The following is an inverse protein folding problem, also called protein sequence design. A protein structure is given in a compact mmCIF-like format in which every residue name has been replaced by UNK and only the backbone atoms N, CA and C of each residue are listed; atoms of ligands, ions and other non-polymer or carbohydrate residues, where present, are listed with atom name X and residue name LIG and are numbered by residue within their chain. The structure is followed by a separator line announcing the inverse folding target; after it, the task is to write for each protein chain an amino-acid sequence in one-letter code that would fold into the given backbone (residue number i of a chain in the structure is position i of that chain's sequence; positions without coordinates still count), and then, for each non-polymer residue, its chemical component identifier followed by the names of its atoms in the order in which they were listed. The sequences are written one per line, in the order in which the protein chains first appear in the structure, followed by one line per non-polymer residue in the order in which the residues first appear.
data_IF_947149791886
#
_entry.id   IF_947149791886
#
_cell.length_a   1.000
_cell.length_b   1.000
_cell.length_c   1.000
_cell.angle_alpha   90.00
_cell.angle_beta   90.00
_cell.angle_gamma   90.00
#
_symmetry.space_group_name_H-M   'P 1'
#
loop_
_entity.id
_entity.type
_entity.pdbx_description
1 polymer ?
#
# COMPACT_ATOMS: atom_id res chain seq x y z
N UNK A 1 -47.72 16.17 -12.67
CA UNK A 1 -47.05 17.00 -11.56
C UNK A 1 -45.76 16.00 -12.20
N UNK A 2 -44.65 16.49 -12.40
CA UNK A 2 -43.60 16.07 -13.41
C UNK A 2 -42.57 14.98 -12.62
N UNK A 3 -42.60 13.43 -12.87
CA UNK A 3 -41.42 12.63 -12.49
C UNK A 3 -40.79 12.35 -13.27
N UNK A 4 -39.78 13.39 -13.56
CA UNK A 4 -38.71 13.32 -15.12
C UNK A 4 -37.28 13.46 -14.28
N UNK A 5 -37.11 13.54 -13.30
CA UNK A 5 -36.18 13.82 -13.24
C UNK A 5 -34.69 12.65 -12.43
N UNK A 6 -35.32 11.46 -12.53
CA UNK A 6 -34.29 10.66 -11.36
C UNK A 6 -33.54 10.10 -12.42
N UNK A 7 -33.88 9.58 -14.08
CA UNK A 7 -33.24 8.83 -14.74
C UNK A 7 -32.12 9.07 -15.77
N UNK A 8 -31.70 10.67 -15.34
CA UNK A 8 -30.53 11.36 -16.07
C UNK A 8 -29.03 11.48 -15.44
N UNK A 9 -28.98 10.76 -14.30
CA UNK A 9 -28.06 11.00 -13.46
C UNK A 9 -27.60 8.92 -12.97
N UNK A 10 -28.00 8.43 -14.03
CA UNK A 10 -27.73 6.66 -14.27
C UNK A 10 -26.40 7.03 -15.10
N UNK A 11 -26.19 7.53 -16.15
CA UNK A 11 -25.09 7.26 -17.49
C UNK A 11 -23.98 7.42 -17.10
N UNK A 12 -23.71 8.94 -16.21
CA UNK A 12 -22.72 9.35 -15.84
C UNK A 12 -21.87 8.71 -14.73
N UNK A 13 -21.89 7.42 -14.16
CA UNK A 13 -21.52 6.93 -13.16
C UNK A 13 -20.44 6.20 -13.99
N UNK A 14 -18.99 6.40 -13.32
CA UNK A 14 -18.05 6.04 -13.61
C UNK A 14 -17.88 4.24 -13.21
N UNK A 15 -17.64 3.38 -14.32
CA UNK A 15 -17.83 2.11 -14.16
C UNK A 15 -15.71 1.62 -13.83
N UNK A 16 -15.68 0.53 -13.26
CA UNK A 16 -14.78 -0.07 -13.08
C UNK A 16 -13.31 -0.05 -14.18
N UNK A 17 -14.45 -0.54 -15.25
CA UNK A 17 -13.77 -1.12 -16.93
C UNK A 17 -13.97 0.17 -17.62
N UNK A 18 -14.06 1.55 -17.21
CA UNK A 18 -14.06 2.51 -17.98
C UNK A 18 -12.38 2.95 -18.80
N UNK A 19 -12.47 2.96 -20.05
CA UNK A 19 -11.25 3.20 -20.73
C UNK A 19 -10.90 4.56 -20.10
N UNK A 20 -9.31 5.28 -20.65
CA UNK A 20 -8.98 7.01 -20.40
C UNK A 20 -10.23 7.65 -21.32
N UNK A 21 -10.51 6.76 -22.64
CA UNK A 21 -10.86 7.70 -23.51
C UNK A 21 -12.41 7.94 -23.19
N UNK A 22 -13.04 6.75 -22.54
CA UNK A 22 -14.39 6.47 -22.24
C UNK A 22 -14.62 7.55 -20.78
N UNK A 23 -13.47 7.87 -20.09
CA UNK A 23 -13.89 8.99 -18.81
C UNK A 23 -13.75 10.38 -19.51
N UNK A 24 -12.28 10.95 -20.66
CA UNK A 24 -12.05 11.42 -20.99
C UNK A 24 -13.67 12.36 -21.70
N UNK A 25 -14.03 11.46 -22.22
CA UNK A 25 -15.16 11.72 -23.29
C UNK A 25 -16.92 12.37 -22.24
N UNK A 26 -16.51 10.88 -20.66
CA UNK A 26 -17.67 11.46 -19.53
C UNK A 26 -17.57 13.07 -19.31
N UNK A 27 -16.01 13.03 -19.71
CA UNK A 27 -15.78 14.31 -18.74
C UNK A 27 -16.00 15.67 -19.58
N UNK A 28 -16.02 15.58 -21.01
CA UNK A 28 -16.17 16.62 -21.32
C UNK A 28 -18.05 17.07 -21.53
N UNK A 29 -19.09 15.78 -21.20
CA UNK A 29 -20.12 16.20 -20.87
C UNK A 29 -19.84 16.79 -19.34
N UNK A 30 -19.19 16.41 -18.32
CA UNK A 30 -19.46 16.98 -17.00
C UNK A 30 -17.96 17.42 -16.76
N UNK A 31 -17.62 18.32 -17.15
CA UNK A 31 -16.13 18.69 -16.16
C UNK A 31 -15.60 19.02 -14.77
N UNK A 32 -17.16 19.14 -14.19
CA UNK A 32 -16.65 19.37 -12.92
C UNK A 32 -17.28 18.20 -12.00
N UNK A 33 -17.43 17.48 -12.19
CA UNK A 33 -17.36 16.08 -11.50
C UNK A 33 -16.21 15.18 -10.99
N UNK A 34 -15.97 15.70 -9.86
CA UNK A 34 -14.94 15.15 -8.96
C UNK A 34 -14.92 13.76 -9.10
N UNK A 35 -15.80 12.63 -9.48
CA UNK A 35 -15.43 11.05 -9.17
C UNK A 35 -14.53 10.63 -10.62
N UNK A 36 -15.28 11.54 -11.41
CA UNK A 36 -14.96 11.49 -13.09
C UNK A 36 -13.18 12.17 -13.07
N UNK A 37 -13.00 12.93 -12.36
CA UNK A 37 -11.62 13.49 -12.27
C UNK A 37 -10.56 12.12 -11.37
N UNK A 38 -11.32 11.66 -10.68
CA UNK A 38 -10.64 10.77 -9.35
C UNK A 38 -10.34 9.29 -10.22
N UNK A 39 -11.71 8.82 -11.08
CA UNK A 39 -11.65 7.52 -11.94
C UNK A 39 -10.38 7.97 -12.98
N UNK A 40 -10.74 8.79 -13.53
CA UNK A 40 -9.62 9.32 -14.89
C UNK A 40 -7.74 8.77 -13.86
N UNK A 41 -7.79 9.89 -13.12
CA UNK A 41 -6.50 9.53 -12.30
C UNK A 41 -6.53 8.28 -11.68
N UNK A 42 -7.37 7.03 -11.46
CA UNK A 42 -6.66 5.86 -10.99
C UNK A 42 -6.47 5.01 -12.89
N UNK A 43 -6.82 5.49 -13.90
CA UNK A 43 -6.88 5.04 -14.80
C UNK A 43 -5.50 5.49 -15.45
N UNK A 44 -5.17 6.33 -15.12
CA UNK A 44 -3.84 7.53 -15.16
C UNK A 44 -2.44 6.16 -14.37
N UNK A 45 -2.87 5.85 -13.46
CA UNK A 45 -2.10 5.39 -12.09
C UNK A 45 -1.85 3.94 -12.95
N UNK A 46 -3.02 3.11 -12.95
CA UNK A 46 -3.20 1.50 -13.71
C UNK A 46 -1.79 1.79 -15.01
N UNK A 47 -2.29 2.86 -15.93
CA UNK A 47 -0.92 2.98 -17.01
C UNK A 47 0.02 3.18 -16.60
N UNK A 48 0.43 3.97 -15.05
CA UNK A 48 1.72 4.42 -15.22
C UNK A 48 2.19 5.81 -15.48
N UNK A 49 0.94 6.66 -15.78
CA UNK A 49 0.68 7.77 -15.89
C UNK A 49 0.87 8.66 -14.85
N UNK A 50 1.95 8.65 -14.02
CA UNK A 50 1.87 9.30 -12.28
C UNK A 50 1.63 10.61 -13.07
N UNK A 51 2.03 11.66 -13.70
CA UNK A 51 2.01 13.27 -13.54
C UNK A 51 0.66 13.66 -13.68
N UNK A 52 0.14 12.69 -15.03
CA UNK A 52 -1.31 13.06 -15.59
C UNK A 52 -2.01 12.10 -14.08
N UNK A 53 -2.38 11.43 -14.15
CA UNK A 53 -2.81 10.98 -12.56
C UNK A 53 -2.64 12.07 -11.40
N UNK A 54 -1.52 12.09 -11.18
CA UNK A 54 -1.87 12.99 -10.02
C UNK A 54 -2.28 14.51 -10.12
N UNK A 55 -2.17 14.74 -11.97
CA UNK A 55 -3.02 16.20 -12.21
C UNK A 55 -4.59 15.85 -11.92
N UNK A 56 -5.28 14.76 -12.27
CA UNK A 56 -6.79 14.36 -11.74
C UNK A 56 -6.88 14.53 -10.62
N UNK A 57 -6.13 13.66 -9.96
CA UNK A 57 -6.73 13.86 -8.50
C UNK A 57 -6.62 14.80 -7.65
N UNK A 58 -5.64 16.02 -8.46
CA UNK A 58 -5.66 17.09 -7.39
C UNK A 58 -6.78 18.24 -7.86
N UNK A 59 -7.49 17.57 -9.04
CA UNK A 59 -8.80 18.42 -9.56
C UNK A 59 -9.78 17.79 -8.82
N UNK A 60 -9.81 16.93 -8.84
CA UNK A 60 -10.73 16.20 -8.08
C UNK A 60 -11.06 16.24 -6.84
N UNK A 61 -9.78 16.70 -6.34
CA UNK A 61 -9.53 16.76 -4.67
C UNK A 61 -9.76 18.50 -4.25
N UNK A 62 -9.55 19.35 -5.71
CA UNK A 62 -9.96 20.63 -5.41
C UNK A 62 -11.73 20.69 -5.70
N UNK A 63 -12.50 20.07 -6.25
CA UNK A 63 -14.06 19.96 -6.44
C UNK A 63 -14.74 19.26 -5.25
N UNK A 64 -13.59 18.29 -4.74
CA UNK A 64 -14.43 17.32 -3.79
C UNK A 64 -13.07 16.74 -2.37
N UNK A 65 -12.98 18.41 -1.73
CA UNK A 65 -11.54 18.15 -0.59
C UNK A 65 -11.54 17.03 0.25
N UNK A 66 -12.52 16.82 0.17
CA UNK A 66 -12.96 15.64 1.67
C UNK A 66 -12.95 13.99 0.79
N UNK A 67 -12.32 14.06 -0.79
CA UNK A 67 -12.29 12.67 -1.41
C UNK A 67 -10.85 12.08 -1.51
N UNK A 68 -10.78 11.06 -0.28
CA UNK A 68 -9.98 10.92 0.86
C UNK A 68 -8.82 9.53 0.09
N UNK A 69 -10.14 8.94 -0.70
CA UNK A 69 -9.15 7.74 -1.69
C UNK A 69 -8.75 8.83 -2.81
N UNK A 70 -8.29 9.95 -2.89
CA UNK A 70 -7.76 10.20 -4.10
C UNK A 70 -6.23 10.58 -3.21
N UNK A 71 -6.46 11.69 -1.69
CA UNK A 71 -5.38 11.64 -1.49
C UNK A 71 -4.35 10.51 -0.88
N UNK A 72 -4.79 9.72 -0.44
CA UNK A 72 -4.39 7.99 -0.35
C UNK A 72 -3.32 7.45 -1.74
N UNK A 73 -4.23 7.64 -2.30
CA UNK A 73 -4.18 7.09 -4.06
C UNK A 73 -2.47 8.07 -4.50
N UNK A 74 -2.79 9.27 -4.04
CA UNK A 74 -1.48 10.30 -4.35
C UNK A 74 -0.23 9.92 -3.47
N UNK A 75 -0.79 9.95 -2.28
CA UNK A 75 0.13 9.38 -1.27
C UNK A 75 0.93 8.19 -1.91
N UNK A 76 0.51 7.32 -2.68
CA UNK A 76 0.91 6.21 -2.73
C UNK A 76 1.87 6.12 -3.90
N UNK A 77 1.50 7.25 -5.48
CA UNK A 77 2.35 8.09 -6.17
C UNK A 77 3.37 8.61 -5.70
N UNK A 78 3.49 9.27 -4.69
CA UNK A 78 4.47 9.97 -4.08
C UNK A 78 5.31 9.35 -3.55
N UNK A 79 5.10 8.05 -2.51
CA UNK A 79 5.67 6.73 -2.32
C UNK A 79 6.72 6.32 -3.28
N UNK A 80 6.07 5.90 -4.58
CA UNK A 80 6.73 5.23 -5.54
C UNK A 80 8.15 6.28 -6.57
N UNK A 81 7.76 7.32 -6.42
CA UNK A 81 7.79 8.12 -7.04
C UNK A 81 9.23 9.24 -6.38
N UNK A 82 9.39 8.52 -4.86
CA UNK A 82 10.40 9.16 -3.70
C UNK A 82 10.70 9.85 -3.42
N UNK A 83 8.87 10.56 -3.75
CA UNK A 83 8.68 11.97 -2.93
C UNK A 83 7.94 11.37 -1.24
N UNK A 84 8.66 10.81 -0.32
CA UNK A 84 8.56 10.25 0.72
C UNK A 84 7.96 11.86 1.57
N UNK A 85 8.12 13.07 1.83
CA UNK A 85 8.20 14.37 2.04
C UNK A 85 6.04 14.11 1.56
N UNK A 86 6.39 14.52 0.55
CA UNK A 86 4.61 14.36 -0.03
C UNK A 86 3.78 13.35 0.37
N UNK A 87 4.41 12.29 0.37
CA UNK A 87 3.23 11.22 1.12
C UNK A 87 2.87 11.03 1.96
N UNK A 88 3.83 11.51 3.58
CA UNK A 88 3.51 11.83 4.57
C UNK A 88 2.73 13.05 4.78
N UNK A 89 2.78 13.85 3.74
CA UNK A 89 2.05 15.26 4.26
C UNK A 89 0.34 14.89 3.66
N UNK A 90 0.18 14.49 2.37
CA UNK A 90 -0.99 14.01 1.99
C UNK A 90 -1.72 12.81 2.57
N UNK A 91 -0.90 11.62 3.16
CA UNK A 91 -1.81 10.61 4.12
C UNK A 91 -1.67 11.71 5.44
N UNK A 92 -1.25 12.31 5.75
CA UNK A 92 -1.38 12.81 7.29
C UNK A 92 -2.78 13.63 6.75
N UNK A 93 -3.16 14.87 5.80
CA UNK A 93 -4.10 15.72 5.58
C UNK A 93 -5.00 14.14 5.57
N UNK A 94 -5.58 13.09 4.82
CA UNK A 94 -5.98 11.99 4.84
C UNK A 94 -6.56 11.68 6.30
N UNK A 95 -5.81 11.39 7.41
CA UNK A 95 -6.38 11.27 8.48
C UNK A 95 -6.79 12.53 9.90
N UNK A 96 -6.51 13.29 9.06
CA UNK A 96 -7.15 14.71 9.54
C UNK A 96 -8.19 14.46 8.85
N UNK A 97 -9.09 14.32 7.90
CA UNK A 97 -10.33 14.11 8.27
C UNK A 97 -10.99 12.75 8.60
N UNK A 98 -10.09 11.82 8.89
CA UNK A 98 -10.77 10.67 8.86
C UNK A 98 -9.50 9.20 9.44
N UNK A 99 -9.63 9.65 10.57
CA UNK A 99 -8.40 8.76 11.34
C UNK A 99 -8.57 7.49 11.28
N UNK A 100 -9.62 6.51 10.84
CA UNK A 100 -9.19 5.29 10.72
C UNK A 100 -9.09 4.78 9.65
N UNK A 101 -8.04 5.08 8.36
CA UNK A 101 -7.52 4.74 7.24
C UNK A 101 -6.12 4.37 7.53
N UNK A 102 -5.97 2.73 7.42
CA UNK A 102 -5.36 2.53 8.03
C UNK A 102 -4.02 2.19 6.84
N UNK A 103 -4.27 2.28 5.50
CA UNK A 103 -3.66 2.61 4.35
C UNK A 103 -2.50 3.66 4.07
N UNK A 104 -3.21 4.98 5.32
CA UNK A 104 -2.55 5.92 5.09
C UNK A 104 -1.54 5.88 6.66
N UNK A 105 -1.67 4.95 7.26
CA UNK A 105 -0.87 5.17 8.42
C UNK A 105 0.32 3.97 7.52
N UNK A 106 -0.24 3.07 6.93
CA UNK A 106 1.25 2.45 6.19
C UNK A 106 2.35 3.47 5.25
N UNK A 107 0.92 4.00 4.29
CA UNK A 107 2.43 4.91 3.45
C UNK A 107 3.01 5.36 3.93
N UNK A 108 2.41 6.28 5.56
CA UNK A 108 3.37 6.87 6.17
C UNK A 108 4.50 6.31 7.04
N UNK A 109 4.27 5.06 7.21
CA UNK A 109 5.42 3.98 7.92
C UNK A 109 6.45 3.89 6.72
N UNK A 110 5.91 3.59 5.24
CA UNK A 110 6.92 2.70 4.44
C UNK A 110 7.76 4.21 4.67
N UNK A 111 6.87 5.46 3.97
CA UNK A 111 7.71 6.43 3.98
C UNK A 111 8.93 6.33 4.90
N UNK A 112 8.65 6.72 5.86
CA UNK A 112 9.86 6.87 7.52
C UNK A 112 10.60 5.57 6.63
N UNK A 113 10.78 4.65 6.17
CA UNK A 113 11.37 3.58 6.15
C UNK A 113 12.30 3.94 5.19
N UNK A 114 11.76 4.43 4.16
CA UNK A 114 12.73 5.12 2.85
C UNK A 114 13.39 6.43 3.55
N UNK A 115 13.21 7.01 5.04
CA UNK A 115 14.10 8.43 4.91
C UNK A 115 14.90 7.56 6.28
N UNK A 116 15.07 6.33 6.22
CA UNK A 116 16.03 5.78 7.71
C UNK A 116 15.13 5.99 9.58
N UNK A 117 14.12 6.70 9.07
CA UNK A 117 13.36 6.75 10.60
C UNK A 117 12.67 5.59 11.17
N UNK A 118 13.39 4.90 11.64
CA UNK A 118 12.54 3.34 11.88
C UNK A 118 11.43 3.53 13.30
N UNK A 119 11.75 4.37 14.02
CA UNK A 119 10.88 4.39 15.43
C UNK A 119 10.03 4.90 14.56
N UNK A 120 9.74 5.82 14.02
CA UNK A 120 8.73 6.51 13.72
C UNK A 120 7.82 5.70 12.34
N UNK A 121 8.48 4.39 11.21
CA UNK A 121 7.85 3.76 10.60
C UNK A 121 7.08 2.61 11.65
N UNK A 122 8.31 2.29 12.83
CA UNK A 122 7.13 1.39 13.52
C UNK A 122 6.14 1.79 14.24
N UNK A 123 6.24 3.11 14.93
CA UNK A 123 4.74 3.82 15.06
C UNK A 123 3.78 4.35 14.10
N UNK A 124 3.85 4.44 13.26
CA UNK A 124 2.80 4.32 12.11
C UNK A 124 2.39 2.88 11.73
N UNK A 125 3.08 1.86 11.63
CA UNK A 125 2.38 0.70 11.22
C UNK A 125 1.95 -0.19 12.10
N UNK A 126 2.24 0.25 13.78
CA UNK A 126 1.09 -0.16 14.60
C UNK A 126 -0.04 0.56 14.82
N UNK A 127 -0.10 1.97 14.66
CA UNK A 127 -1.29 2.40 14.35
C UNK A 127 -2.19 2.04 13.00
N UNK A 128 -1.06 1.26 12.09
CA UNK A 128 -2.06 1.11 10.99
C UNK A 128 -2.59 -0.40 10.87
N UNK A 129 -1.87 -1.25 12.43
CA UNK A 129 -2.57 -2.44 12.48
C UNK A 129 -3.66 -2.40 13.76
N UNK A 130 -4.16 -1.16 14.10
CA UNK A 130 -4.62 -0.92 15.81
C UNK A 130 -6.22 -0.49 14.56
N UNK A 131 -6.41 -0.61 13.13
CA UNK A 131 -7.34 0.13 12.41
C UNK A 131 -7.34 -1.20 11.78
N UNK A 132 -6.72 -1.78 11.45
CA UNK A 132 -6.54 -3.06 10.23
C UNK A 132 -5.44 -4.30 11.15
N UNK A 133 -6.27 -4.70 11.78
CA UNK A 133 -5.05 -5.96 12.47
C UNK A 133 -4.62 -7.17 11.25
N UNK A 134 -5.50 -7.15 10.40
CA UNK A 134 -4.70 -8.12 8.93
C UNK A 134 -4.15 -7.87 8.34
N UNK A 135 -3.34 -6.34 8.16
CA UNK A 135 -2.44 -6.13 7.40
C UNK A 135 -1.45 -7.05 7.04
N UNK A 136 -1.33 -7.51 6.00
CA UNK A 136 0.12 -8.19 5.55
C UNK A 136 1.24 -7.45 5.08
N UNK A 137 0.45 -6.01 4.49
CA UNK A 137 1.98 -5.41 4.33
C UNK A 137 2.29 -4.69 5.17
N UNK A 138 1.89 -4.31 6.42
CA UNK A 138 2.33 -3.81 7.66
C UNK A 138 2.82 -5.18 8.70
N UNK A 139 2.55 -5.85 8.98
CA UNK A 139 3.10 -7.04 9.53
C UNK A 139 4.63 -7.43 8.76
N UNK A 140 4.60 -7.60 7.59
CA UNK A 140 6.16 -7.39 7.00
C UNK A 140 7.01 -6.74 6.72
N UNK A 141 6.13 -4.95 7.01
CA UNK A 141 7.12 -3.86 7.12
C UNK A 141 7.72 -4.11 8.77
N UNK A 142 6.99 -4.02 9.62
CA UNK A 142 7.35 -3.98 11.00
C UNK A 142 8.41 -5.73 10.87
N UNK A 143 7.81 -6.78 10.50
CA UNK A 143 8.87 -7.70 10.57
C UNK A 143 10.53 -7.21 9.97
N UNK A 144 10.72 -6.66 8.88
CA UNK A 144 11.70 -6.11 8.47
C UNK A 144 12.37 -5.07 9.37
N UNK A 145 11.77 -4.45 9.93
CA UNK A 145 12.08 -3.20 11.00
C UNK A 145 12.46 -3.75 12.22
N UNK A 146 12.07 -4.71 12.81
CA UNK A 146 12.39 -5.57 13.78
C UNK A 146 13.84 -6.59 13.24
N UNK A 147 13.94 -6.86 12.46
CA UNK A 147 15.22 -7.35 11.82
C UNK A 147 16.15 -6.49 11.85
N UNK A 148 16.01 -5.61 11.39
CA UNK A 148 17.37 -4.00 11.42
C UNK A 148 17.20 -3.83 12.57
N UNK A 149 16.61 -3.89 13.69
CA UNK A 149 16.88 -3.21 15.16
C UNK A 149 17.13 -4.14 15.85
N UNK A 150 17.49 -5.82 15.42
CA UNK A 150 17.71 -7.10 15.94
C UNK A 150 16.79 -7.47 17.21
N UNK A 151 15.33 -7.09 16.81
CA UNK A 151 14.72 -7.30 17.81
C UNK A 151 14.15 -8.64 17.52
N UNK A 152 14.32 -9.84 17.37
CA UNK A 152 14.41 -11.03 16.44
C UNK A 152 13.16 -11.69 17.07
N UNK A 153 12.42 -11.90 18.26
CA UNK A 153 11.28 -12.27 18.85
C UNK A 153 10.28 -11.36 17.68
N UNK A 154 10.40 -10.28 17.79
CA UNK A 154 9.17 -9.54 17.22
C UNK A 154 8.90 -9.43 15.59
N UNK A 155 10.48 -9.56 14.99
CA UNK A 155 10.51 -10.19 13.38
C UNK A 155 9.93 -11.27 13.58
N UNK A 156 10.18 -12.57 13.78
CA UNK A 156 9.84 -13.84 14.16
C UNK A 156 7.90 -14.12 14.44
N UNK A 157 7.87 -13.04 15.42
CA UNK A 157 5.88 -12.54 15.36
C UNK A 157 5.05 -12.28 14.13
N UNK A 158 6.01 -11.21 13.96
CA UNK A 158 5.41 -10.42 12.26
C UNK A 158 4.91 -10.68 11.57
N UNK A 159 6.62 -11.63 10.84
CA UNK A 159 6.78 -12.49 9.67
C UNK A 159 5.72 -14.06 9.62
N UNK A 160 5.99 -14.54 10.71
CA UNK A 160 4.79 -15.52 11.19
C UNK A 160 2.96 -15.08 11.09
N UNK A 161 2.46 -13.94 11.25
CA UNK A 161 1.58 -13.48 11.03
C UNK A 161 0.93 -13.42 9.33
N UNK A 162 2.35 -12.31 9.09
CA UNK A 162 2.20 -12.35 7.39
C UNK A 162 2.45 -13.99 7.03
N UNK A 163 2.68 -14.79 6.77
CA UNK A 163 2.52 -16.39 6.96
C UNK A 163 1.39 -16.47 6.90
N UNK A 164 0.85 -16.60 8.12
CA UNK A 164 -0.73 -17.03 8.14
C UNK A 164 -1.52 -16.52 7.72
N UNK A 165 -1.54 -15.05 7.40
CA UNK A 165 -2.66 -14.40 6.75
C UNK A 165 -2.47 -14.92 5.34
N UNK A 166 -1.07 -14.52 4.80
CA UNK A 166 -1.40 -15.25 3.12
C UNK A 166 -0.06 -16.38 2.77
N UNK A 167 -0.62 -17.40 2.57
CA UNK A 167 0.23 -18.70 3.00
C UNK A 167 1.08 -18.94 1.56
N UNK A 168 0.65 -17.79 0.68
CA UNK A 168 1.07 -18.16 -0.70
C UNK A 168 2.19 -16.77 -0.87
N UNK A 169 2.38 -15.98 0.30
CA UNK A 169 3.28 -15.10 0.00
C UNK A 169 4.75 -15.18 0.10
N UNK A 170 5.66 -15.73 -1.07
CA UNK A 170 6.74 -16.09 -0.99
C UNK A 170 7.85 -15.14 -0.53
N UNK A 171 7.38 -13.63 -0.19
CA UNK A 171 8.31 -12.74 0.40
C UNK A 171 8.09 -12.81 2.07
N UNK A 172 6.72 -13.38 2.32
CA UNK A 172 6.76 -13.46 3.94
C UNK A 172 7.29 -14.80 4.37
N UNK A 173 7.52 -15.80 3.43
CA UNK A 173 8.35 -17.10 4.17
C UNK A 173 9.65 -16.89 4.16
N UNK A 174 10.40 -15.81 3.02
CA UNK A 174 11.66 -15.27 2.81
C UNK A 174 12.44 -14.62 3.83
N UNK A 175 11.34 -13.53 4.83
CA UNK A 175 11.72 -12.60 5.76
C UNK A 175 11.36 -13.41 7.04
N UNK A 176 10.86 -14.67 7.16
CA UNK A 176 10.90 -15.15 8.28
C UNK A 176 11.63 -16.25 8.12
N UNK A 177 12.07 -16.46 7.03
CA UNK A 177 13.26 -17.49 7.20
C UNK A 177 14.48 -16.75 7.62
N UNK A 178 14.74 -15.71 7.02
CA UNK A 178 15.84 -14.61 7.53
C UNK A 178 16.17 -14.42 9.25
N UNK A 179 14.33 -14.45 9.95
CA UNK A 179 14.45 -13.89 11.22
C UNK A 179 14.62 -15.18 11.87
N UNK A 180 14.53 -16.63 11.63
CA UNK A 180 14.59 -17.82 12.28
C UNK A 180 16.17 -18.16 11.89
N UNK A 181 16.79 -17.21 10.73
CA UNK A 181 18.50 -17.83 10.92
C UNK A 181 19.19 -17.18 12.03
N UNK A 182 18.98 -15.66 11.86
CA UNK A 182 19.29 -14.18 12.78
C UNK A 182 18.98 -14.97 14.48
N UNK A 183 17.62 -15.70 14.53
CA UNK A 183 17.52 -16.28 15.84
C UNK A 183 18.07 -17.26 16.20
N UNK A 184 19.11 -18.26 15.14
CA UNK A 184 19.39 -19.53 15.28
C UNK A 184 18.75 -20.55 14.82
N UNK A 185 17.42 -20.48 14.54
CA UNK A 185 16.84 -21.23 14.46
C UNK A 185 16.89 -22.12 12.92
N UNK A 186 17.78 -22.56 12.29
CA UNK A 186 18.85 -22.79 11.37
C UNK A 186 17.39 -23.83 10.74
N UNK A 187 16.88 -25.11 11.32
CA UNK A 187 15.74 -25.89 10.50
C UNK A 187 14.65 -25.50 10.18
N UNK A 188 14.05 -24.17 11.14
CA UNK A 188 13.27 -23.77 10.71
C UNK A 188 13.54 -22.85 9.88
N UNK A 189 14.53 -21.95 9.86
CA UNK A 189 14.76 -21.03 8.58
C UNK A 189 15.11 -21.89 7.01
N UNK A 190 15.81 -22.93 6.90
CA UNK A 190 15.84 -23.88 5.87
C UNK A 190 14.11 -24.30 5.15
N UNK A 191 13.37 -24.86 6.48
CA UNK A 191 11.81 -24.54 5.88
C UNK A 191 11.14 -24.02 5.03
N UNK A 192 11.54 -22.23 5.77
CA UNK A 192 10.76 -21.68 5.16
C UNK A 192 11.58 -20.39 4.06
N UNK A 193 12.74 -20.98 3.71
CA UNK A 193 13.46 -20.85 2.69
C UNK A 193 13.31 -21.43 1.70
N UNK A 194 12.66 -23.05 1.78
CA UNK A 194 12.06 -23.91 0.60
C UNK A 194 10.64 -23.48 0.16
N UNK A 195 10.02 -22.90 1.47
CA UNK A 195 8.75 -23.08 1.09
C UNK A 195 8.71 -21.11 0.47
N UNK A 196 9.75 -20.36 0.59
CA UNK A 196 9.63 -19.29 -0.52
C UNK A 196 9.93 -19.56 -1.66
N UNK A 197 11.04 -20.54 -1.81
CA UNK A 197 11.56 -20.62 -3.42
C UNK A 197 10.28 -21.75 -4.19
N UNK A 198 9.54 -22.59 -3.16
CA UNK A 198 8.20 -23.14 -3.69
C UNK A 198 7.72 -22.70 -4.16
N UNK A 199 7.08 -21.14 -3.70
CA UNK A 199 6.08 -20.36 -4.15
C UNK A 199 6.52 -18.83 -5.30
N UNK A 200 8.12 -19.48 -5.78
CA UNK A 200 8.58 -18.55 -7.18
C UNK A 200 9.54 -17.68 -6.49
N UNK A 201 9.77 -17.33 -5.23
CA UNK A 201 10.63 -16.26 -4.91
C UNK A 201 11.74 -16.25 -4.89
N UNK A 202 12.73 -15.68 -5.35
CA UNK A 202 13.99 -15.39 -5.26
C UNK A 202 14.59 -15.55 -4.22
N UNK A 203 14.94 -16.65 -3.54
CA UNK A 203 16.16 -16.39 -2.33
C UNK A 203 17.23 -16.26 -2.74
N UNK A 204 18.04 -15.54 -2.17
CA UNK A 204 19.43 -15.04 -2.19
C UNK A 204 20.48 -16.03 -2.16
N UNK A 205 20.68 -16.35 -3.52
CA UNK A 205 21.97 -17.79 -3.38
C UNK A 205 22.71 -17.95 -2.04
N UNK A 206 23.48 -16.34 -1.67
CA UNK A 206 24.56 -16.57 -0.20
C UNK A 206 23.88 -17.01 0.70
N UNK A 207 22.67 -16.59 0.91
CA UNK A 207 21.45 -17.02 2.29
C UNK A 207 21.73 -18.65 2.04
N UNK A 208 21.08 -19.03 0.70
CA UNK A 208 21.04 -20.31 1.13
C UNK A 208 22.35 -21.19 1.17
N UNK A 209 23.63 -20.80 0.64
CA UNK A 209 24.38 -21.53 1.04
C UNK A 209 25.01 -21.34 2.58
N UNK A 210 24.33 -20.52 3.43
CA UNK A 210 24.28 -20.35 4.68
C UNK A 210 23.96 -20.99 5.34
N UNK A 211 22.94 -21.23 4.90
CA UNK A 211 21.60 -22.46 5.42
C UNK A 211 22.01 -23.82 5.59
N UNK A 212 23.50 -23.91 4.32
CA UNK A 212 23.64 -25.60 4.39
C UNK A 212 24.76 -25.78 5.00
N UNK A 213 25.31 -25.06 5.89
CA UNK A 213 26.43 -24.95 6.52
C UNK A 213 26.45 -25.43 8.15
#
# INVERSE_FOLDING_TARGET
MNVESDDQNQENVATHDDTIEDLERKLADNPDSANLHYNLGLAFARAKEWEKSMAEFRVALKLKPGLLEARVNMAGIMLQSGDYDGCINESLKALEFRPDISEACVNIGIAFVHKGMLDQAEKSFLEGLTIEPNSVTAHINLGNIYLTMGKLDKAIQHNSHAVRLKPEFGLAHNNLSVAYFQNQEFEKASIQAQEALTLGYQVHPEFLKQLHQ
#
